data_IF_390933641818
#
_entry.id   IF_390933641818
#
_cell.length_a   1.000
_cell.length_b   1.000
_cell.length_c   1.000
_cell.angle_alpha   90.00
_cell.angle_beta   90.00
_cell.angle_gamma   90.00
#
_symmetry.space_group_name_H-M   'P 1'
#
loop_
_entity.id
_entity.type
_entity.pdbx_description
1 polymer ?
#
# COMPACT_ATOMS: atom_id res chain seq x y z
N UNK A 1 16.18 6.61 -24.99
CA UNK A 1 14.91 7.28 -24.75
C UNK A 1 14.60 6.53 -23.55
N UNK A 2 14.93 7.60 -22.74
CA UNK A 2 14.85 7.62 -21.23
C UNK A 2 13.56 8.34 -21.12
N UNK A 3 12.56 7.96 -20.78
CA UNK A 3 11.40 8.54 -20.24
C UNK A 3 11.20 8.93 -19.17
N UNK A 4 11.41 10.11 -18.76
CA UNK A 4 11.34 10.67 -17.30
C UNK A 4 9.88 11.11 -16.52
N UNK A 5 9.75 10.94 -15.26
CA UNK A 5 8.87 10.58 -15.27
C UNK A 5 7.79 12.10 -14.62
N UNK A 6 7.29 12.27 -15.56
CA UNK A 6 6.63 13.58 -15.69
C UNK A 6 5.48 14.07 -14.15
N UNK A 7 6.65 14.60 -13.50
CA UNK A 7 5.32 15.40 -11.75
C UNK A 7 5.02 16.63 -12.69
N UNK A 8 3.97 16.68 -13.84
CA UNK A 8 3.42 17.77 -14.51
C UNK A 8 1.86 17.60 -13.33
N UNK A 9 2.16 18.44 -12.98
CA UNK A 9 1.05 19.47 -12.50
C UNK A 9 -0.24 19.05 -11.48
N UNK A 10 -0.10 17.40 -11.23
CA UNK A 10 -1.04 16.63 -10.26
C UNK A 10 -0.61 15.82 -9.42
N UNK A 11 0.51 16.38 -8.33
CA UNK A 11 0.38 16.54 -6.98
C UNK A 11 -0.82 17.15 -6.40
N UNK A 12 -2.49 16.94 -6.86
CA UNK A 12 -3.40 18.13 -7.15
C UNK A 12 -4.17 16.86 -5.67
N UNK A 13 -3.27 17.13 -4.49
CA UNK A 13 -4.14 17.03 -2.84
C UNK A 13 -4.11 15.40 -2.51
N UNK A 14 -3.56 14.56 -3.35
CA UNK A 14 -4.00 12.95 -2.99
C UNK A 14 -4.01 13.27 -1.38
N UNK A 15 -5.02 12.92 -0.82
CA UNK A 15 -5.41 13.04 0.89
C UNK A 15 -4.56 11.54 1.24
N UNK A 16 -4.48 10.66 0.48
CA UNK A 16 -3.71 8.97 0.67
C UNK A 16 -2.83 9.05 -0.49
N UNK A 17 -1.79 8.77 -0.27
CA UNK A 17 -0.71 8.12 -1.50
C UNK A 17 0.19 6.85 -0.76
N UNK A 18 -0.11 5.52 -1.52
CA UNK A 18 1.33 4.38 -0.62
C UNK A 18 1.24 3.89 -1.93
N UNK A 19 3.11 4.12 -2.52
CA UNK A 19 3.71 3.23 -3.06
C UNK A 19 4.03 2.44 -2.48
N UNK A 20 3.92 1.45 -3.52
CA UNK A 20 5.10 -0.11 -3.29
C UNK A 20 5.24 -0.99 -1.68
N UNK A 21 4.13 -0.34 -0.74
CA UNK A 21 4.12 -1.10 0.19
C UNK A 21 3.73 -2.71 0.54
N UNK A 22 4.80 -2.69 1.43
CA UNK A 22 5.00 -4.61 1.61
C UNK A 22 4.94 -4.35 3.12
N UNK A 23 4.27 -4.89 3.74
CA UNK A 23 4.27 -5.63 5.40
C UNK A 23 4.33 -7.10 5.57
N UNK A 24 5.56 -6.97 6.52
CA UNK A 24 6.00 -8.32 6.74
C UNK A 24 5.84 -8.38 7.88
N UNK A 25 5.45 -9.54 9.20
CA UNK A 25 5.27 -10.12 10.14
C UNK A 25 6.00 -11.24 10.54
N UNK A 26 6.29 -11.23 12.03
CA UNK A 26 7.03 -12.34 12.32
C UNK A 26 6.60 -13.30 12.76
N UNK A 27 6.76 -14.26 12.79
CA UNK A 27 5.54 -15.21 13.10
C UNK A 27 6.27 -15.50 14.97
N UNK A 28 5.32 -15.65 15.74
CA UNK A 28 5.67 -15.95 17.03
C UNK A 28 6.42 -17.65 17.24
N UNK A 29 7.15 -17.85 18.31
CA UNK A 29 7.81 -19.08 18.01
C UNK A 29 8.38 -20.16 16.99
N UNK A 30 8.42 -19.03 15.44
CA UNK A 30 9.18 -19.34 14.65
C UNK A 30 10.12 -18.49 14.45
N UNK A 31 11.42 -18.27 14.83
CA UNK A 31 12.28 -17.02 14.55
C UNK A 31 12.46 -17.34 13.31
N UNK A 32 12.47 -18.30 12.44
CA UNK A 32 12.94 -18.03 10.20
C UNK A 32 11.82 -18.05 9.83
N UNK A 33 10.66 -17.69 10.10
CA UNK A 33 9.40 -17.77 9.98
C UNK A 33 8.86 -16.24 9.35
N UNK A 34 8.46 -15.77 8.52
CA UNK A 34 7.80 -14.43 8.32
C UNK A 34 6.70 -14.49 7.61
N UNK A 35 5.75 -13.61 7.81
CA UNK A 35 4.55 -13.90 6.46
C UNK A 35 4.43 -12.55 5.90
N UNK A 36 4.56 -12.30 4.62
CA UNK A 36 4.06 -11.27 4.13
C UNK A 36 2.61 -11.01 3.79
N UNK A 37 1.98 -9.90 4.78
CA UNK A 37 0.86 -9.79 4.87
C UNK A 37 0.37 -9.08 4.12
N UNK A 38 1.55 -8.00 3.33
CA UNK A 38 0.99 -6.46 2.29
C UNK A 38 2.62 -6.84 1.28
N UNK A 39 1.85 -7.22 -0.20
CA UNK A 39 3.29 -6.78 -1.12
C UNK A 39 2.76 -6.35 -2.34
N UNK A 40 3.86 -4.93 -2.13
CA UNK A 40 4.02 -4.06 -3.20
C UNK A 40 2.25 -3.43 -3.47
N UNK A 41 1.54 -2.93 -2.66
CA UNK A 41 0.65 -1.97 -2.89
C UNK A 41 0.88 -0.65 -2.85
N UNK A 42 -0.25 -0.37 -4.14
CA UNK A 42 -0.51 1.11 -4.49
C UNK A 42 -1.79 1.68 -4.23
N UNK A 43 -1.86 2.77 -3.51
CA UNK A 43 -2.78 2.92 -3.00
C UNK A 43 -2.72 4.71 -3.05
N UNK A 44 -3.84 4.99 -4.29
CA UNK A 44 -4.45 6.40 -4.10
C UNK A 44 -5.56 7.00 -3.13
N UNK A 45 -6.07 7.84 -2.55
CA UNK A 45 -7.25 8.02 -2.36
C UNK A 45 -7.33 10.13 -1.89
N UNK A 46 -8.61 10.13 -2.96
CA UNK A 46 -8.34 11.64 -3.15
C UNK A 46 -9.05 12.47 -2.31
N UNK A 47 -9.23 13.46 -2.37
CA UNK A 47 -10.17 14.71 -1.11
C UNK A 47 -11.84 14.59 -1.36
N UNK A 48 -12.10 13.95 -0.06
CA UNK A 48 -13.92 14.25 0.16
C UNK A 48 -14.10 12.32 -0.31
N UNK A 49 -12.93 11.87 -0.67
CA UNK A 49 -13.35 10.56 -1.27
C UNK A 49 -13.51 9.13 -0.14
N UNK A 50 -14.40 8.72 0.26
CA UNK A 50 -14.27 7.67 1.14
C UNK A 50 -14.69 6.28 0.26
N UNK A 51 -13.34 5.98 1.19
CA UNK A 51 -12.67 4.32 0.57
C UNK A 51 -12.69 3.41 1.78
N UNK A 52 -13.67 2.20 0.74
CA UNK A 52 -13.41 0.92 1.88
C UNK A 52 -12.82 -0.10 1.83
N UNK A 53 -11.92 -0.47 2.70
CA UNK A 53 -11.52 -1.46 2.40
C UNK A 53 -11.97 -2.46 3.13
N UNK A 54 -11.80 -3.47 2.30
CA UNK A 54 -13.10 -4.59 2.58
C UNK A 54 -11.94 -5.73 2.29
N UNK A 55 -12.40 -7.12 2.37
CA UNK A 55 -12.18 -8.33 2.67
C UNK A 55 -11.89 -9.55 3.99
N UNK A 56 -11.65 -10.68 3.96
CA UNK A 56 -11.97 -11.85 4.57
C UNK A 56 -10.87 -11.42 5.97
N UNK A 57 -10.81 -11.73 6.98
CA UNK A 57 -9.97 -12.15 8.22
C UNK A 57 -8.73 -12.58 7.78
N UNK A 58 -7.46 -11.71 7.91
CA UNK A 58 -5.57 -12.53 7.49
C UNK A 58 -5.56 -11.89 6.45
N UNK A 59 -6.00 -10.82 5.08
CA UNK A 59 -6.11 -10.25 4.10
C UNK A 59 -5.26 -8.92 4.07
N UNK A 60 -4.44 -8.74 5.51
CA UNK A 60 -3.82 -7.97 5.51
C UNK A 60 -4.48 -6.17 5.55
N UNK A 61 -5.20 -6.33 5.99
CA UNK A 61 -6.44 -4.77 6.15
C UNK A 61 -5.93 -4.07 7.35
N UNK A 62 -5.00 -4.80 8.08
CA UNK A 62 -4.72 -4.28 8.99
C UNK A 62 -3.17 -4.07 9.58
#
# INVERSE_FOLDING_TARGET
MTNSPRHSGADAREAVAVHGLTKIFPVPFHPTRRVVAVKDLNLRIEPGEVYGLLGPNGSGKS
#
